data_IF_318809898329
#
_entry.id   IF_318809898329
#
_cell.length_a   1.000
_cell.length_b   1.000
_cell.length_c   1.000
_cell.angle_alpha   90.00
_cell.angle_beta   90.00
_cell.angle_gamma   90.00
#
_symmetry.space_group_name_H-M   'P 1'
#
loop_
_entity.id
_entity.type
_entity.pdbx_description
1 polymer ?
#
# COMPACT_ATOMS: atom_id res chain seq x y z
N UNK A 1 -49.38 -37.40 10.95
CA UNK A 1 -49.51 -36.10 10.07
C UNK A 1 -48.17 -35.15 10.81
N UNK A 2 -47.35 -34.77 9.87
CA UNK A 2 -46.37 -34.04 11.03
C UNK A 2 -46.55 -32.86 10.83
N UNK A 3 -46.56 -32.25 11.65
CA UNK A 3 -47.23 -30.24 11.75
C UNK A 3 -46.05 -29.50 11.45
N UNK A 4 -45.95 -28.98 9.97
CA UNK A 4 -45.12 -28.09 9.64
C UNK A 4 -45.29 -26.53 10.39
N UNK A 5 -44.66 -26.51 11.22
CA UNK A 5 -44.31 -24.91 11.95
C UNK A 5 -43.87 -23.82 10.65
N UNK A 6 -44.79 -23.50 10.54
CA UNK A 6 -44.08 -22.46 9.23
C UNK A 6 -43.79 -21.22 10.47
N UNK A 7 -42.40 -20.38 9.62
CA UNK A 7 -41.99 -18.95 10.48
C UNK A 7 -43.12 -18.13 9.79
N UNK A 8 -43.15 -17.54 11.11
CA UNK A 8 -44.83 -16.12 11.54
C UNK A 8 -44.10 -15.01 10.39
N UNK A 9 -44.84 -14.22 9.70
CA UNK A 9 -44.66 -13.40 8.96
C UNK A 9 -43.74 -12.03 9.62
N UNK A 10 -44.58 -11.81 11.10
CA UNK A 10 -43.77 -11.08 12.41
C UNK A 10 -42.53 -11.15 12.54
N UNK A 11 -41.96 -12.55 12.56
CA UNK A 11 -40.91 -13.30 12.92
C UNK A 11 -39.64 -12.61 11.99
N UNK A 12 -40.18 -12.78 10.55
CA UNK A 12 -39.00 -12.61 9.33
C UNK A 12 -39.08 -10.52 9.72
N UNK A 13 -40.32 -9.70 9.91
CA UNK A 13 -40.17 -8.60 9.57
C UNK A 13 -38.91 -7.93 10.83
N UNK A 14 -39.38 -8.71 12.28
CA UNK A 14 -38.53 -8.24 13.29
C UNK A 14 -37.01 -8.54 12.85
N UNK A 15 -37.04 -9.58 12.09
CA UNK A 15 -35.52 -9.75 11.89
C UNK A 15 -34.82 -8.65 10.91
N UNK A 16 -35.58 -8.40 9.86
CA UNK A 16 -34.93 -7.15 9.14
C UNK A 16 -34.75 -6.27 9.54
N UNK A 17 -35.71 -5.92 10.58
CA UNK A 17 -35.36 -4.29 11.34
C UNK A 17 -34.21 -4.64 12.14
N UNK A 18 -34.50 -5.87 12.78
CA UNK A 18 -33.22 -5.70 13.84
C UNK A 18 -31.91 -5.63 12.85
N UNK A 19 -31.74 -6.59 11.79
CA UNK A 19 -30.43 -6.36 10.64
C UNK A 19 -30.11 -4.79 10.08
N UNK A 20 -31.24 -4.13 9.83
CA UNK A 20 -31.49 -3.01 9.56
C UNK A 20 -31.22 -1.26 10.68
N UNK A 21 -31.90 -1.96 11.77
CA UNK A 21 -30.83 -1.19 12.65
C UNK A 21 -29.30 -1.39 13.04
N UNK A 22 -28.63 -2.56 13.32
CA UNK A 22 -27.21 -2.87 12.95
C UNK A 22 -26.18 -2.48 11.93
N UNK A 23 -27.12 -2.73 11.01
CA UNK A 23 -26.51 -2.32 9.46
C UNK A 23 -26.61 -0.71 9.57
N UNK A 24 -27.16 -0.21 9.91
CA UNK A 24 -26.91 1.76 9.97
C UNK A 24 -26.05 2.01 11.01
N UNK A 25 -25.87 1.42 12.22
CA UNK A 25 -24.78 1.52 13.06
C UNK A 25 -23.86 1.30 12.90
N UNK A 26 -23.54 0.17 11.96
CA UNK A 26 -22.33 -0.38 12.01
C UNK A 26 -21.12 -0.43 10.70
N UNK A 27 -22.11 0.57 9.66
CA UNK A 27 -21.86 0.94 8.25
C UNK A 27 -20.50 2.10 8.68
N UNK A 28 -20.97 3.04 9.52
CA UNK A 28 -19.84 4.27 9.18
C UNK A 28 -18.55 3.94 10.12
N UNK A 29 -18.22 3.16 11.09
CA UNK A 29 -17.51 2.25 11.63
C UNK A 29 -16.50 1.27 10.94
N UNK A 30 -17.07 0.61 9.68
CA UNK A 30 -16.70 0.13 8.89
C UNK A 30 -15.89 0.68 7.88
N UNK A 31 -16.35 2.02 7.12
CA UNK A 31 -15.66 2.71 6.10
C UNK A 31 -14.29 3.35 7.32
N UNK A 32 -14.51 3.71 8.14
CA UNK A 32 -13.65 4.31 8.87
C UNK A 32 -12.22 3.18 9.09
N UNK A 33 -12.59 2.35 9.47
CA UNK A 33 -11.65 1.45 9.44
C UNK A 33 -10.96 0.57 7.91
N UNK A 34 -11.64 0.94 7.05
CA UNK A 34 -11.27 0.63 5.80
C UNK A 34 -10.07 1.84 5.26
N UNK A 35 -10.51 3.31 5.63
CA UNK A 35 -9.63 4.12 5.43
C UNK A 35 -8.14 3.90 6.41
N UNK A 36 -8.62 3.46 7.61
CA UNK A 36 -7.13 3.14 8.67
C UNK A 36 -6.45 2.67 8.38
N UNK A 37 -6.85 1.04 7.91
CA UNK A 37 -6.37 -0.09 7.18
C UNK A 37 -5.67 0.67 5.80
N UNK A 38 -6.07 1.28 5.03
CA UNK A 38 -5.19 1.91 3.76
C UNK A 38 -4.06 2.38 4.35
N UNK A 39 -4.27 3.45 5.09
CA UNK A 39 -2.89 3.92 5.98
C UNK A 39 -2.08 3.31 6.25
N UNK A 40 -2.76 2.38 7.05
CA UNK A 40 -1.50 1.61 7.75
C UNK A 40 -0.83 0.55 6.29
N UNK A 41 -1.43 -0.26 5.58
CA UNK A 41 -0.69 -0.39 4.39
C UNK A 41 0.37 0.79 3.58
N UNK A 42 0.13 1.82 3.28
CA UNK A 42 1.10 2.23 2.98
C UNK A 42 1.89 3.21 3.85
N UNK A 43 2.11 2.93 5.38
CA UNK A 43 3.01 2.89 6.46
C UNK A 43 3.80 2.32 5.98
N UNK A 44 3.60 0.85 6.01
CA UNK A 44 4.24 -0.46 5.98
C UNK A 44 5.28 -0.65 4.51
N UNK A 45 4.33 -0.11 3.56
CA UNK A 45 4.87 0.24 2.32
C UNK A 45 6.15 1.35 2.23
N UNK A 46 5.85 2.42 3.04
CA UNK A 46 7.41 3.83 3.46
C UNK A 46 8.07 2.49 4.09
N UNK A 47 7.96 1.97 4.99
CA UNK A 47 9.30 1.59 5.20
C UNK A 47 9.76 0.50 5.01
N UNK A 48 9.19 -0.38 3.69
CA UNK A 48 10.09 -1.08 3.25
C UNK A 48 10.87 -0.70 2.20
N UNK A 49 9.93 0.65 1.66
CA UNK A 49 11.07 1.35 0.39
C UNK A 49 12.30 1.70 1.52
N UNK A 50 12.26 2.12 2.47
CA UNK A 50 13.12 2.88 3.55
C UNK A 50 14.56 1.71 3.26
N UNK A 51 13.88 0.55 4.14
CA UNK A 51 14.41 -0.55 4.34
C UNK A 51 15.21 -0.94 2.83
N UNK A 52 14.68 -1.18 1.96
CA UNK A 52 15.11 -1.62 0.35
C UNK A 52 15.98 -0.86 -0.20
N UNK A 53 16.08 0.72 -0.22
CA UNK A 53 17.19 1.94 -0.33
C UNK A 53 17.91 1.63 0.47
N UNK A 54 18.09 1.66 1.90
CA UNK A 54 19.46 1.33 2.82
C UNK A 54 19.74 -0.28 2.45
N UNK A 55 19.49 -1.25 1.80
CA UNK A 55 19.80 -2.30 1.86
C UNK A 55 20.98 -2.28 0.74
N UNK A 56 19.28 -1.63 -0.58
CA UNK A 56 20.68 -1.72 -2.14
C UNK A 56 21.62 -0.51 -1.94
N UNK A 57 21.56 0.75 -1.22
CA UNK A 57 23.17 1.26 -0.77
C UNK A 57 23.66 0.79 0.40
N UNK A 58 24.05 0.06 1.22
CA UNK A 58 24.90 -0.57 1.28
C UNK A 58 25.54 -1.75 0.81
N UNK A 59 24.82 -2.62 -0.35
CA UNK A 59 25.18 -3.81 -1.43
C UNK A 59 26.25 -2.80 -2.12
N UNK A 60 26.06 -1.73 -3.04
CA UNK A 60 26.67 -0.65 -3.67
C UNK A 60 28.01 -0.44 -2.85
N UNK A 61 27.95 0.04 -1.29
CA UNK A 61 29.04 0.22 -0.78
C UNK A 61 30.24 -0.59 -0.47
N UNK A 62 29.20 -2.18 -0.34
CA UNK A 62 29.90 -3.57 -0.15
C UNK A 62 31.01 -3.97 -1.40
N UNK A 63 30.28 -3.93 -2.40
CA UNK A 63 30.91 -3.99 -3.46
C UNK A 63 32.23 -3.26 -4.63
N UNK A 64 31.61 -2.38 -3.43
CA UNK A 64 32.63 -0.83 -4.16
C UNK A 64 32.55 -0.19 -5.33
N UNK A 65 31.52 -0.61 -5.78
CA UNK A 65 30.68 -0.03 -7.14
C UNK A 65 30.83 1.32 -7.18
N UNK A 66 30.80 2.29 -7.69
CA UNK A 66 30.61 3.31 -8.38
C UNK A 66 29.34 3.63 -7.98
N UNK A 67 28.66 5.20 -7.50
CA UNK A 67 27.46 5.74 -7.69
C UNK A 67 26.74 5.55 -8.79
N UNK A 68 25.37 5.25 -9.06
CA UNK A 68 24.98 5.21 -10.06
C UNK A 68 25.22 4.14 -11.32
N UNK A 69 25.91 3.13 -10.56
CA UNK A 69 25.78 1.64 -11.50
C UNK A 69 24.70 1.24 -10.67
N UNK A 70 24.12 0.22 -11.75
CA UNK A 70 23.24 -0.46 -11.43
C UNK A 70 23.59 -1.63 -10.42
N UNK A 71 22.98 -1.72 -9.34
CA UNK A 71 23.48 -3.19 -8.39
C UNK A 71 22.41 -4.34 -8.69
N UNK A 72 23.02 -5.77 -8.88
CA UNK A 72 22.13 -7.18 -8.60
C UNK A 72 22.43 -7.49 -7.23
N UNK A 73 20.96 -7.88 -7.07
CA UNK A 73 20.85 -8.61 -5.48
C UNK A 73 20.63 -10.10 -5.92
N UNK A 74 21.67 -10.66 -4.61
CA UNK A 74 21.58 -12.45 -5.04
C UNK A 74 20.29 -12.77 -5.71
N UNK A 75 19.83 -13.98 -6.10
CA UNK A 75 18.36 -13.46 -6.69
C UNK A 75 18.41 -13.45 -8.44
N UNK A 76 19.52 -12.17 -9.01
CA UNK A 76 19.24 -11.37 -10.50
C UNK A 76 18.30 -10.31 -10.68
N UNK A 77 18.23 -9.80 -9.38
CA UNK A 77 17.50 -8.60 -9.83
C UNK A 77 18.30 -7.66 -9.96
N UNK A 78 17.77 -6.85 -10.68
CA UNK A 78 19.15 -5.63 -11.23
C UNK A 78 18.16 -4.38 -10.32
N UNK A 79 18.82 -3.75 -9.56
CA UNK A 79 18.57 -2.27 -9.09
C UNK A 79 19.08 -1.20 -9.80
N UNK A 80 18.44 -0.11 -10.60
CA UNK A 80 19.06 1.03 -10.96
C UNK A 80 19.30 1.77 -9.96
N UNK A 81 20.68 2.33 -9.77
CA UNK A 81 21.08 3.32 -8.80
C UNK A 81 21.25 4.79 -9.13
N UNK A 82 20.94 5.30 -8.13
CA UNK A 82 21.42 7.28 -8.99
C UNK A 82 21.51 7.85 -7.76
N UNK A 83 22.75 8.68 -7.30
CA UNK A 83 22.90 9.28 -5.98
C UNK A 83 23.77 8.20 -5.12
N UNK A 84 23.65 6.83 -5.43
CA UNK A 84 23.55 6.00 -4.68
C UNK A 84 23.22 5.41 -3.68
N UNK A 85 21.32 5.68 -4.12
CA UNK A 85 20.61 4.85 -3.78
C UNK A 85 19.61 4.23 -5.00
N UNK A 86 18.53 3.32 -4.99
CA UNK A 86 17.75 3.13 -5.45
C UNK A 86 17.21 4.21 -7.00
N UNK A 87 17.35 3.82 -7.74
CA UNK A 87 16.65 5.42 -8.72
C UNK A 87 15.00 5.39 -8.59
N UNK A 88 14.64 6.64 -8.72
CA UNK A 88 13.30 6.91 -8.65
C UNK A 88 12.61 6.31 -10.06
N UNK A 89 12.92 4.87 -10.68
CA UNK A 89 12.47 4.60 -12.03
C UNK A 89 11.89 2.93 -11.23
N UNK A 90 11.20 2.36 -12.37
CA UNK A 90 10.33 1.26 -12.47
C UNK A 90 11.39 0.07 -11.91
N UNK A 91 12.51 0.60 -12.16
CA UNK A 91 13.90 -0.15 -12.30
C UNK A 91 14.99 -0.16 -11.38
N UNK A 92 14.37 0.77 -10.59
CA UNK A 92 14.78 1.46 -9.50
C UNK A 92 14.17 0.73 -7.92
N UNK A 93 13.90 1.60 -7.26
CA UNK A 93 12.91 1.52 -6.19
C UNK A 93 12.24 0.59 -6.15
N UNK A 94 11.41 0.34 -7.08
CA UNK A 94 10.16 -0.47 -7.20
C UNK A 94 10.57 -2.18 -7.30
N UNK A 95 11.73 -2.14 -8.17
CA UNK A 95 12.43 -3.58 -8.52
C UNK A 95 12.67 -3.87 -6.86
N UNK A 96 13.15 -3.03 -6.06
CA UNK A 96 13.87 -3.16 -4.98
C UNK A 96 12.61 -3.51 -3.63
N UNK A 97 11.80 -2.99 -3.96
CA UNK A 97 10.86 -3.51 -3.00
C UNK A 97 9.40 -4.53 -3.83
N UNK A 98 8.90 -5.26 -3.18
CA UNK A 98 7.89 -6.41 -3.62
C UNK A 98 6.30 -4.59 -3.84
N UNK A 99 5.51 -4.56 -4.16
CA UNK A 99 4.64 -4.27 -4.24
C UNK A 99 3.07 -5.03 -5.20
N UNK A 100 3.29 -6.11 -5.31
CA UNK A 100 2.05 -7.14 -6.08
C UNK A 100 0.47 -6.52 -4.69
N UNK A 101 0.64 -6.02 -3.80
CA UNK A 101 -0.35 -5.99 -3.26
C UNK A 101 -0.96 -4.14 -3.34
N UNK A 102 -0.07 -3.44 -3.90
CA UNK A 102 -0.19 -1.71 -4.43
C UNK A 102 -0.59 -1.48 -5.33
N UNK A 103 -0.58 -0.38 -6.06
CA UNK A 103 -1.14 -0.20 -7.36
C UNK A 103 0.31 0.88 -7.75
N UNK A 104 1.08 0.85 -8.57
CA UNK A 104 2.37 1.41 -9.30
C UNK A 104 1.60 2.45 -9.72
N UNK A 105 2.43 3.60 -9.58
CA UNK A 105 2.00 5.14 -10.17
C UNK A 105 3.41 5.80 -10.43
N UNK A 106 4.59 4.93 -10.66
CA UNK A 106 5.94 5.83 -11.03
C UNK A 106 5.88 6.22 -12.39
N UNK A 107 5.02 5.88 -13.92
CA UNK A 107 4.48 6.59 -14.36
C UNK A 107 3.90 7.91 -14.49
N UNK A 108 3.67 8.40 -13.65
CA UNK A 108 3.17 9.71 -13.45
C UNK A 108 3.71 10.50 -12.27
N UNK A 109 3.85 9.78 -11.14
CA UNK A 109 4.14 10.47 -9.80
C UNK A 109 4.85 9.25 -8.96
N UNK A 110 6.59 9.42 -9.26
CA UNK A 110 6.96 8.67 -7.95
C UNK A 110 6.45 8.16 -6.98
N UNK A 111 5.87 6.83 -7.02
CA UNK A 111 4.85 6.57 -6.15
C UNK A 111 3.86 5.57 -6.66
N UNK A 112 3.52 4.92 -4.94
CA UNK A 112 2.61 3.79 -4.79
C UNK A 112 1.45 4.19 -4.20
N UNK A 113 0.39 3.94 -4.78
CA UNK A 113 -0.87 4.21 -4.16
C UNK A 113 -1.27 2.74 -3.25
N UNK A 114 -2.33 2.44 -2.38
CA UNK A 114 -2.90 1.65 -1.18
C UNK A 114 -3.74 0.61 -2.62
N UNK A 115 -4.28 1.42 -3.22
CA UNK A 115 -5.49 0.56 -4.34
C UNK A 115 -5.50 1.84 -5.44
N UNK A 116 -6.05 1.07 -6.65
CA UNK A 116 -6.64 2.14 -7.70
C UNK A 116 -7.81 3.46 -7.76
N UNK A 117 -8.62 3.03 -6.28
CA UNK A 117 -9.69 3.90 -6.42
C UNK A 117 -9.55 5.63 -5.81
N UNK A 118 -8.21 5.19 -4.95
CA UNK A 118 -7.51 6.00 -4.07
C UNK A 118 -6.07 6.39 -4.61
N UNK A 119 -6.10 6.94 -5.59
CA UNK A 119 -4.34 7.02 -6.62
C UNK A 119 -3.76 8.58 -5.73
N UNK A 120 -4.64 9.06 -4.82
CA UNK A 120 -3.92 10.19 -4.37
C UNK A 120 -3.79 9.79 -2.61
N UNK A 121 -3.88 8.56 -2.35
CA UNK A 121 -3.83 7.79 -1.04
C UNK A 121 -2.40 7.48 -1.72
N UNK A 122 -1.16 7.80 -1.24
CA UNK A 122 -0.21 7.11 -1.55
C UNK A 122 1.37 7.45 -1.20
N UNK A 123 2.07 6.53 -1.04
CA UNK A 123 3.47 6.92 -0.94
C UNK A 123 4.45 7.42 -1.80
N UNK A 124 5.37 7.87 -2.10
CA UNK A 124 5.69 8.53 -2.77
C UNK A 124 7.41 8.57 -2.59
N UNK A 125 8.73 8.43 -3.58
CA UNK A 125 9.91 8.19 -3.40
C UNK A 125 10.54 8.68 -4.28
N UNK A 126 11.78 10.32 -3.69
CA UNK A 126 12.39 11.11 -4.79
C UNK A 126 13.71 10.58 -4.42
N UNK A 127 14.49 10.32 -5.63
CA UNK A 127 15.51 10.36 -5.56
C UNK A 127 16.31 11.17 -5.19
N UNK A 128 17.81 11.12 -3.71
CA UNK A 128 18.29 12.80 -3.36
C UNK A 128 19.26 11.16 -2.50
N UNK A 129 20.61 12.15 -1.84
CA UNK A 129 21.03 11.83 -1.48
C UNK A 129 20.96 12.22 0.18
N UNK A 130 20.08 11.96 1.20
CA UNK A 130 19.91 10.20 1.39
C UNK A 130 18.65 10.61 0.58
N UNK A 131 17.49 9.42 0.07
CA UNK A 131 16.28 9.58 -0.38
C UNK A 131 15.31 10.27 0.77
N UNK A 132 14.36 10.76 -0.36
CA UNK A 132 12.80 11.67 0.20
C UNK A 132 12.00 10.58 0.19
N UNK A 133 11.13 10.91 1.12
CA UNK A 133 9.82 9.81 1.38
C UNK A 133 8.44 10.69 1.41
N UNK A 134 7.57 10.76 0.67
CA UNK A 134 6.65 11.28 1.02
C UNK A 134 5.27 10.16 1.67
N UNK A 135 4.39 10.69 2.30
CA UNK A 135 3.06 9.90 2.09
C UNK A 135 2.07 11.03 1.88
N UNK A 136 1.23 10.72 1.43
CA UNK A 136 -0.26 11.49 1.85
C UNK A 136 -1.25 10.68 2.14
N UNK A 137 -1.53 10.89 3.49
CA UNK A 137 -2.66 10.16 3.95
C UNK A 137 -3.88 10.87 4.09
N UNK A 138 -4.34 12.09 3.84
CA UNK A 138 -5.01 12.93 3.78
C UNK A 138 -6.56 11.92 4.08
N UNK A 139 -7.53 12.07 4.72
CA UNK A 139 -8.58 11.45 5.02
C UNK A 139 -9.60 11.86 3.79
N UNK A 140 -9.36 12.81 3.36
CA UNK A 140 -9.87 13.34 1.52
C UNK A 140 -9.69 12.40 0.40
N UNK A 141 -8.74 12.09 0.40
CA UNK A 141 -7.47 11.15 -0.79
C UNK A 141 -7.86 9.49 -0.14
N UNK A 142 -8.04 9.26 1.36
CA UNK A 142 -7.69 8.19 2.01
C UNK A 142 -8.91 7.19 2.10
N UNK A 143 -10.38 7.88 2.49
CA UNK A 143 -11.97 7.57 2.43
C UNK A 143 -12.87 7.40 1.35
#
# INVERSE_FOLDING_TARGET
MKQQSGFTLIELIMVIVILGILAATAMPKFSDLVSEARVGKLSAMKASMQSAALMAHGLQLARGVASDVTVTVDGGTTIAMRNGYPDDTSTGIIAAVDISDYVDNFTSSSGVSADAAHPLCNVSYVNANPPVYTMNSDPADCD
#
